data_IF_477650924298
#
_entry.id   IF_477650924298
#
_cell.length_a   1.000
_cell.length_b   1.000
_cell.length_c   1.000
_cell.angle_alpha   90.00
_cell.angle_beta   90.00
_cell.angle_gamma   90.00
#
_symmetry.space_group_name_H-M   'P 1'
#
loop_
_entity.id
_entity.type
_entity.pdbx_description
1 polymer ?
#
# COMPACT_ATOMS: atom_id res chain seq x y z
N UNK A 1 12.35 5.09 -29.45
CA UNK A 1 11.52 6.02 -30.13
C UNK A 1 10.47 5.03 -31.22
N UNK A 2 9.34 4.37 -30.42
CA UNK A 2 7.87 3.63 -31.35
C UNK A 2 7.40 3.88 -30.33
N UNK A 3 6.26 4.56 -29.80
CA UNK A 3 4.73 4.69 -29.24
C UNK A 3 4.06 3.74 -29.93
N UNK A 4 3.16 2.85 -29.28
CA UNK A 4 1.94 2.05 -29.80
C UNK A 4 0.90 1.42 -29.01
N UNK A 5 0.01 2.18 -28.89
CA UNK A 5 -1.35 1.70 -28.42
C UNK A 5 -1.64 0.87 -27.20
N UNK A 6 -2.78 1.66 -25.97
CA UNK A 6 -4.06 1.87 -26.47
C UNK A 6 -5.04 1.33 -27.01
N UNK A 7 -6.06 0.27 -26.70
CA UNK A 7 -6.60 -0.28 -27.00
C UNK A 7 -6.57 -1.80 -27.57
N UNK A 8 -6.65 -2.72 -26.65
CA UNK A 8 -7.67 -4.00 -26.86
C UNK A 8 -7.89 -5.16 -25.62
N UNK A 9 -9.37 -5.23 -25.40
CA UNK A 9 -10.30 -6.39 -25.31
C UNK A 9 -11.20 -6.50 -24.30
N UNK A 10 -12.63 -5.58 -25.25
CA UNK A 10 -13.70 -5.75 -25.09
C UNK A 10 -14.23 -6.87 -25.92
N UNK A 11 -14.06 -8.09 -25.86
CA UNK A 11 -14.20 -9.57 -26.89
C UNK A 11 -15.49 -10.47 -26.15
N UNK A 12 -16.58 -10.68 -25.82
CA UNK A 12 -17.65 -11.51 -26.15
C UNK A 12 -18.39 -11.42 -25.33
N UNK A 13 -20.10 -10.92 -25.83
CA UNK A 13 -21.34 -11.28 -25.66
C UNK A 13 -22.16 -10.50 -27.47
N UNK A 14 -22.05 -11.53 -28.24
CA UNK A 14 -23.46 -11.12 -29.19
C UNK A 14 -24.61 -12.50 -28.15
N UNK A 15 -25.78 -11.68 -28.10
CA UNK A 15 -26.82 -12.64 -28.73
C UNK A 15 -27.45 -12.15 -30.09
N UNK A 16 -27.43 -13.26 -31.23
CA UNK A 16 -28.36 -12.55 -32.68
C UNK A 16 -29.53 -12.35 -32.60
N UNK A 17 -30.20 -11.45 -33.17
CA UNK A 17 -31.59 -12.25 -33.50
C UNK A 17 -31.78 -10.10 -34.32
N UNK A 18 -31.85 -10.44 -35.92
CA UNK A 18 -32.72 -9.70 -36.41
C UNK A 18 -32.45 -8.54 -37.46
N UNK A 19 -32.09 -9.25 -38.64
CA UNK A 19 -32.14 -8.56 -39.79
C UNK A 19 -33.49 -8.00 -40.48
N UNK A 20 -33.64 -6.68 -41.02
CA UNK A 20 -34.64 -6.18 -41.83
C UNK A 20 -33.91 -5.24 -43.10
N UNK A 21 -34.23 -5.50 -43.83
CA UNK A 21 -33.39 -4.32 -45.36
C UNK A 21 -33.31 -3.30 -45.44
N UNK A 22 -32.06 -2.81 -45.93
CA UNK A 22 -31.71 -1.46 -46.90
C UNK A 22 -32.26 -1.56 -48.53
N UNK A 23 -33.05 -0.85 -48.40
CA UNK A 23 -31.79 0.16 -49.39
C UNK A 23 -33.21 1.59 -49.48
N UNK A 24 -32.20 2.53 -49.46
CA UNK A 24 -32.30 3.24 -50.48
C UNK A 24 -31.21 4.58 -50.56
N UNK A 25 -30.78 4.58 -51.92
CA UNK A 25 -29.33 5.58 -51.71
C UNK A 25 -29.89 7.61 -51.75
N UNK A 26 -29.34 7.78 -51.07
CA UNK A 26 -29.34 9.64 -50.90
C UNK A 26 -28.36 10.12 -51.55
N UNK A 27 -27.74 11.47 -52.64
CA UNK A 27 -26.72 12.05 -53.20
C UNK A 27 -26.05 12.74 -52.37
N UNK A 28 -24.76 12.68 -52.54
CA UNK A 28 -23.82 13.83 -51.16
C UNK A 28 -24.17 14.97 -51.16
N UNK A 29 -24.77 15.40 -50.07
CA UNK A 29 -24.91 16.88 -49.82
C UNK A 29 -23.68 18.16 -49.68
N UNK A 30 -23.49 19.15 -50.29
CA UNK A 30 -22.16 20.06 -50.39
C UNK A 30 -21.83 20.41 -49.18
N UNK A 31 -20.79 20.89 -49.25
CA UNK A 31 -19.59 21.11 -48.10
C UNK A 31 -20.26 22.64 -47.71
N UNK A 32 -21.07 22.83 -46.22
CA UNK A 32 -20.70 23.55 -45.45
C UNK A 32 -19.57 24.49 -45.33
N UNK A 33 -19.42 25.93 -45.26
CA UNK A 33 -18.96 26.80 -45.26
C UNK A 33 -18.09 26.95 -43.71
N UNK A 34 -16.77 27.19 -42.98
CA UNK A 34 -16.22 26.71 -42.03
C UNK A 34 -17.05 27.90 -40.74
N UNK A 35 -17.59 27.24 -40.09
CA UNK A 35 -18.06 28.23 -38.32
C UNK A 35 -17.05 29.02 -38.12
N UNK A 36 -16.71 30.20 -37.89
CA UNK A 36 -15.85 31.23 -37.28
C UNK A 36 -15.36 30.42 -35.92
N UNK A 37 -14.49 30.69 -35.13
CA UNK A 37 -13.58 30.36 -34.17
C UNK A 37 -14.19 31.06 -33.05
N UNK A 38 -14.73 30.77 -31.99
CA UNK A 38 -15.27 31.35 -30.66
C UNK A 38 -13.87 31.86 -29.81
N UNK A 39 -14.48 33.38 -29.66
CA UNK A 39 -13.03 34.24 -29.31
C UNK A 39 -13.04 33.80 -27.33
N UNK A 40 -11.79 33.87 -27.23
CA UNK A 40 -11.62 33.12 -25.51
C UNK A 40 -12.49 34.58 -24.83
N UNK A 41 -13.24 33.28 -23.33
CA UNK A 41 -13.48 34.08 -22.17
C UNK A 41 -12.37 34.52 -21.63
N UNK A 42 -13.10 35.93 -20.97
CA UNK A 42 -11.88 36.40 -20.55
C UNK A 42 -11.23 35.23 -18.51
N UNK A 43 -9.83 35.41 -18.68
CA UNK A 43 -9.76 34.94 -17.04
C UNK A 43 -10.41 35.41 -15.82
N UNK A 44 -10.60 34.26 -15.40
CA UNK A 44 -11.18 34.59 -13.64
C UNK A 44 -10.06 35.29 -12.76
N UNK A 45 -10.26 36.21 -12.26
CA UNK A 45 -9.68 37.06 -11.16
C UNK A 45 -9.03 36.50 -9.99
N UNK A 46 -8.50 36.04 -9.67
CA UNK A 46 -7.33 35.08 -8.16
C UNK A 46 -8.38 35.45 -6.77
N UNK A 47 -8.58 35.05 -5.71
CA UNK A 47 -9.31 35.31 -4.92
C UNK A 47 -7.74 35.62 -3.87
N UNK A 48 -8.56 37.09 -3.23
CA UNK A 48 -7.29 37.31 -1.93
C UNK A 48 -7.44 36.40 -1.14
N UNK A 49 -6.38 36.21 -0.73
CA UNK A 49 -6.05 35.39 0.74
C UNK A 49 -6.53 36.23 2.11
N UNK A 50 -7.67 35.71 2.60
CA UNK A 50 -8.00 36.30 4.07
C UNK A 50 -6.62 35.62 4.81
N UNK A 51 -6.17 36.81 5.66
CA UNK A 51 -5.47 36.76 6.80
C UNK A 51 -6.28 35.77 8.13
N UNK A 52 -5.37 34.51 8.21
CA UNK A 52 -5.32 33.53 9.50
C UNK A 52 -5.51 34.19 10.83
N UNK A 53 -6.42 33.73 11.59
CA UNK A 53 -6.44 34.12 13.02
C UNK A 53 -5.26 33.30 14.14
N UNK A 54 -4.67 34.32 14.57
CA UNK A 54 -3.46 33.91 15.45
C UNK A 54 -3.76 33.18 16.64
N UNK A 55 -3.16 32.38 16.40
CA UNK A 55 -2.78 30.78 17.74
C UNK A 55 -3.03 31.45 19.32
N UNK A 56 -4.02 30.87 19.94
CA UNK A 56 -3.87 31.21 21.20
C UNK A 56 -2.54 30.70 22.01
N UNK A 57 -1.77 31.32 23.34
CA UNK A 57 -0.73 31.06 23.70
C UNK A 57 -0.56 29.70 24.45
N UNK A 58 -0.15 28.85 24.69
CA UNK A 58 0.56 27.64 25.42
C UNK A 58 0.05 28.21 27.00
N UNK A 59 -0.52 27.20 27.90
CA UNK A 59 -0.66 27.16 29.08
C UNK A 59 0.84 26.89 29.62
N UNK A 60 1.13 27.13 30.98
CA UNK A 60 2.01 26.87 31.62
C UNK A 60 1.66 25.15 32.00
N UNK A 61 2.54 24.30 31.84
CA UNK A 61 2.51 22.75 32.89
C UNK A 61 3.17 23.31 34.10
N UNK A 62 2.01 22.28 34.82
CA UNK A 62 3.12 22.42 36.56
C UNK A 62 4.01 21.45 37.36
N UNK A 63 4.90 22.07 37.63
CA UNK A 63 6.03 21.27 38.18
C UNK A 63 5.56 20.10 39.25
N UNK A 64 6.05 18.97 38.63
CA UNK A 64 6.19 17.66 39.64
C UNK A 64 6.61 17.62 41.05
N UNK A 65 6.14 17.18 42.38
CA UNK A 65 6.94 16.94 43.50
C UNK A 65 8.02 16.46 43.43
N UNK A 66 9.16 16.57 44.34
CA UNK A 66 10.34 15.93 44.90
C UNK A 66 10.13 14.76 45.30
N UNK A 67 10.23 13.72 45.14
CA UNK A 67 10.47 12.32 46.44
C UNK A 67 10.94 12.30 47.50
N UNK A 68 10.60 12.42 48.58
CA UNK A 68 11.07 11.56 49.80
C UNK A 68 12.12 10.76 50.08
N UNK A 69 13.28 10.99 50.61
CA UNK A 69 14.10 9.43 50.87
C UNK A 69 13.91 8.64 51.80
N UNK A 70 14.11 7.44 51.13
CA UNK A 70 13.61 6.10 51.92
C UNK A 70 14.57 5.69 52.91
N UNK A 71 13.79 5.21 53.92
CA UNK A 71 14.87 4.50 55.37
C UNK A 71 15.82 3.66 55.32
N UNK A 72 16.73 4.04 56.02
CA UNK A 72 17.98 2.78 55.98
C UNK A 72 17.49 1.32 57.06
N UNK A 73 17.81 0.42 56.33
CA UNK A 73 17.66 -1.04 57.45
C UNK A 73 18.86 -1.43 57.58
N UNK A 74 18.90 -1.62 59.26
CA UNK A 74 20.14 -2.04 60.01
C UNK A 74 20.78 -3.71 59.64
N UNK A 75 21.99 -3.74 59.68
CA UNK A 75 22.63 -4.74 59.38
C UNK A 75 22.31 -6.27 60.11
N UNK A 76 21.89 -7.35 59.37
CA UNK A 76 21.89 -8.46 59.73
C UNK A 76 23.20 -9.32 60.33
N UNK A 77 23.24 -9.96 61.27
CA UNK A 77 24.48 -11.01 61.91
C UNK A 77 24.60 -12.16 60.74
N UNK A 78 25.34 -12.58 60.81
CA UNK A 78 26.45 -13.31 59.89
C UNK A 78 25.68 -14.70 60.10
N UNK A 79 24.76 -15.01 58.55
CA UNK A 79 24.72 -16.38 58.70
C UNK A 79 25.85 -17.48 58.30
N UNK A 80 25.51 -18.78 58.65
CA UNK A 80 26.71 -20.10 58.27
C UNK A 80 26.77 -20.30 56.92
N UNK A 81 28.04 -20.79 56.12
CA UNK A 81 28.53 -21.17 54.87
C UNK A 81 27.11 -22.04 54.43
N UNK A 82 26.57 -21.48 53.10
CA UNK A 82 25.54 -22.39 52.57
C UNK A 82 26.69 -22.76 51.59
N UNK A 83 26.53 -24.26 50.41
CA UNK A 83 27.05 -25.35 49.92
C UNK A 83 27.06 -24.02 48.74
N UNK A 84 28.14 -23.98 47.71
CA UNK A 84 28.19 -23.01 46.34
C UNK A 84 26.90 -23.30 45.51
N UNK A 85 26.00 -23.00 45.00
CA UNK A 85 24.85 -23.23 44.15
C UNK A 85 25.38 -23.56 42.95
N UNK A 86 24.99 -24.82 42.58
CA UNK A 86 25.22 -25.30 41.27
C UNK A 86 25.73 -24.30 40.17
N UNK A 87 26.48 -24.11 39.33
CA UNK A 87 26.99 -23.40 38.41
C UNK A 87 25.71 -22.83 37.27
N UNK A 88 25.29 -21.79 37.18
CA UNK A 88 24.63 -21.30 35.55
C UNK A 88 24.81 -22.24 34.46
N UNK A 89 24.14 -22.67 34.09
CA UNK A 89 24.56 -23.64 33.13
C UNK A 89 24.55 -22.71 31.66
N UNK A 90 25.61 -23.04 30.91
CA UNK A 90 25.90 -22.19 30.22
C UNK A 90 24.56 -21.44 29.23
N UNK A 91 24.67 -19.91 28.94
CA UNK A 91 23.66 -19.59 27.67
C UNK A 91 23.55 -20.17 26.83
N UNK A 92 22.35 -20.75 26.77
CA UNK A 92 22.12 -21.47 25.30
C UNK A 92 21.26 -19.95 24.75
N UNK A 93 21.97 -19.40 23.48
CA UNK A 93 21.46 -18.72 22.76
C UNK A 93 19.79 -18.48 22.36
N UNK A 94 19.25 -17.38 22.74
CA UNK A 94 17.67 -17.40 22.14
C UNK A 94 17.45 -17.42 21.39
N UNK A 95 17.36 -18.74 20.65
CA UNK A 95 17.00 -19.25 19.41
C UNK A 95 15.05 -18.72 19.28
N UNK A 96 15.03 -17.59 19.37
CA UNK A 96 13.57 -16.69 18.79
C UNK A 96 13.31 -17.73 17.80
N UNK A 97 12.21 -18.74 18.31
CA UNK A 97 11.55 -19.54 17.15
C UNK A 97 11.36 -19.29 15.90
N UNK A 98 12.25 -19.94 15.09
CA UNK A 98 11.89 -19.46 13.56
C UNK A 98 10.67 -19.59 13.18
N UNK A 99 9.88 -18.08 13.15
CA UNK A 99 8.18 -18.45 12.89
C UNK A 99 8.17 -19.26 11.70
N UNK A 100 6.97 -19.64 11.81
CA UNK A 100 6.27 -20.73 10.90
C UNK A 100 6.30 -20.13 9.53
N UNK A 101 6.17 -20.92 8.24
CA UNK A 101 5.79 -20.09 7.58
C UNK A 101 4.12 -19.38 6.99
N UNK A 102 3.11 -20.83 8.09
CA UNK A 102 2.04 -20.04 8.55
C UNK A 102 1.74 -18.75 9.08
N UNK A 103 2.89 -18.17 9.84
CA UNK A 103 2.86 -17.61 11.04
C UNK A 103 3.22 -16.31 10.40
N UNK A 104 4.12 -16.23 8.76
CA UNK A 104 4.55 -14.85 8.14
C UNK A 104 3.82 -14.95 7.25
N UNK A 105 2.97 -16.17 6.46
CA UNK A 105 1.47 -15.57 5.57
C UNK A 105 0.33 -14.43 6.72
N UNK A 106 0.34 -15.16 8.18
CA UNK A 106 -0.37 -14.46 8.93
C UNK A 106 -0.09 -13.01 9.12
N UNK A 107 1.17 -12.66 9.41
CA UNK A 107 1.79 -11.51 9.27
C UNK A 107 1.71 -10.80 8.03
N UNK A 108 1.89 -11.43 7.11
CA UNK A 108 1.47 -10.53 5.84
C UNK A 108 0.07 -10.18 5.48
N UNK A 109 -0.54 -11.04 6.06
CA UNK A 109 -2.11 -10.96 5.46
C UNK A 109 -2.69 -9.57 6.65
N UNK A 110 -1.69 -9.67 7.73
CA UNK A 110 -2.12 -8.75 8.42
C UNK A 110 -2.02 -7.22 8.26
N UNK A 111 -0.79 -7.09 7.56
CA UNK A 111 -0.15 -5.75 7.21
C UNK A 111 -0.45 -5.57 5.35
N UNK A 112 -1.17 -5.97 4.78
CA UNK A 112 -1.84 -6.20 3.73
C UNK A 112 -3.45 -5.63 3.83
N UNK A 113 -3.79 -6.40 5.07
CA UNK A 113 -4.86 -5.04 5.83
C UNK A 113 -4.91 -4.17 5.74
N UNK A 114 -3.98 -3.56 6.70
CA UNK A 114 -3.69 -2.28 7.36
C UNK A 114 -3.44 -1.57 6.13
N UNK A 115 -2.66 -1.97 5.08
CA UNK A 115 -2.33 -1.17 4.00
C UNK A 115 -3.44 -0.95 3.41
N UNK A 116 -4.43 -1.71 2.99
CA UNK A 116 -5.43 -2.01 1.59
C UNK A 116 -6.58 -1.14 2.66
N UNK A 117 -6.58 -0.87 4.18
CA UNK A 117 -7.48 -0.15 5.24
C UNK A 117 -7.22 1.33 4.90
N UNK A 118 -6.04 1.74 5.26
CA UNK A 118 -5.30 2.59 5.11
C UNK A 118 -5.62 3.89 3.06
N UNK A 119 -4.94 2.68 2.25
CA UNK A 119 -5.19 2.98 1.48
C UNK A 119 -7.21 3.57 0.83
N UNK A 120 -8.07 2.45 1.61
CA UNK A 120 -9.64 3.09 1.39
C UNK A 120 -10.32 4.45 2.04
N UNK A 121 -9.25 4.43 3.39
CA UNK A 121 -9.22 5.69 4.02
C UNK A 121 -8.86 7.27 3.08
N UNK A 122 -8.02 6.84 2.08
CA UNK A 122 -7.01 7.97 1.65
C UNK A 122 -5.65 8.36 2.52
N UNK A 123 -5.63 7.26 3.34
CA UNK A 123 -4.41 8.00 3.92
C UNK A 123 -2.86 6.90 3.30
N UNK A 124 -2.34 7.96 2.01
CA UNK A 124 -1.39 7.22 1.78
C UNK A 124 -0.14 7.49 2.44
N UNK A 125 0.18 8.41 3.25
CA UNK A 125 1.22 9.09 3.23
C UNK A 125 1.53 8.18 5.08
N UNK A 126 0.51 7.35 5.60
CA UNK A 126 1.08 6.30 6.46
C UNK A 126 1.43 5.43 6.12
N UNK A 127 0.42 4.95 4.51
CA UNK A 127 1.24 3.71 3.81
C UNK A 127 2.87 3.67 3.10
N UNK A 128 3.03 5.07 2.88
CA UNK A 128 4.16 5.64 1.99
C UNK A 128 5.32 5.22 3.39
N UNK A 129 4.81 5.50 4.50
CA UNK A 129 6.23 5.48 5.49
C UNK A 129 6.53 3.82 5.85
N UNK A 130 5.04 2.78 5.52
CA UNK A 130 5.56 1.25 5.77
C UNK A 130 6.54 0.47 4.77
N UNK A 131 6.30 1.04 3.45
CA UNK A 131 7.07 0.62 2.26
C UNK A 131 8.08 0.79 2.31
N UNK A 132 9.01 -0.52 1.69
CA UNK A 132 10.11 -0.88 1.10
C UNK A 132 10.51 0.17 -0.32
N UNK A 133 11.51 0.85 -0.07
CA UNK A 133 11.94 1.97 -1.12
C UNK A 133 13.01 1.18 -2.14
N UNK A 134 13.38 1.17 -3.44
CA UNK A 134 12.41 1.67 -4.04
C UNK A 134 10.99 1.33 -4.21
N UNK A 135 9.98 1.36 -4.19
CA UNK A 135 8.84 1.10 -4.69
C UNK A 135 8.40 1.07 -5.65
N UNK A 136 7.58 -0.49 -6.19
CA UNK A 136 7.07 -0.20 -7.69
C UNK A 136 5.38 -0.02 -8.06
N UNK A 137 4.79 0.89 -8.33
CA UNK A 137 3.45 1.25 -8.26
C UNK A 137 2.92 0.50 -9.98
N UNK A 138 2.22 -0.29 -10.00
CA UNK A 138 1.83 -0.31 -11.39
C UNK A 138 3.15 -0.55 -12.37
N UNK A 139 3.29 0.41 -13.04
CA UNK A 139 4.60 0.52 -13.99
C UNK A 139 5.84 1.48 -13.78
N UNK A 140 5.54 2.31 -12.81
CA UNK A 140 6.29 3.34 -12.41
C UNK A 140 7.14 2.69 -11.13
N UNK A 141 8.16 2.84 -10.92
CA UNK A 141 9.66 3.24 -9.81
C UNK A 141 9.15 4.60 -9.11
N UNK A 142 9.19 4.20 -7.86
CA UNK A 142 9.30 5.53 -6.99
C UNK A 142 10.51 5.16 -6.06
N UNK A 143 11.24 6.01 -6.24
CA UNK A 143 12.72 6.12 -5.49
C UNK A 143 12.07 6.40 -3.94
N UNK A 144 11.24 7.46 -3.25
CA UNK A 144 11.41 8.22 -2.46
C UNK A 144 9.60 7.98 -2.12
N UNK A 145 9.33 8.13 -0.46
CA UNK A 145 7.74 8.03 -0.09
C UNK A 145 7.39 9.50 -0.84
N UNK A 146 7.99 10.95 -0.81
CA UNK A 146 7.28 11.56 -1.23
C UNK A 146 7.08 11.80 -2.59
N UNK A 147 8.10 11.12 -3.74
CA UNK A 147 7.45 11.05 -4.65
C UNK A 147 6.05 9.51 -5.00
N UNK A 148 5.73 9.16 -4.25
CA UNK A 148 4.57 7.80 -4.30
C UNK A 148 3.69 8.75 -3.90
N UNK A 149 3.32 9.19 -2.70
CA UNK A 149 2.72 10.16 -2.12
C UNK A 149 1.69 10.85 -2.81
N UNK A 150 2.80 11.90 -3.93
CA UNK A 150 2.01 12.61 -4.49
C UNK A 150 1.60 12.26 -5.85
N UNK A 151 1.82 10.74 -6.19
CA UNK A 151 1.83 10.24 -7.48
C UNK A 151 0.24 9.94 -7.45
N UNK A 152 0.19 8.74 -5.65
CA UNK A 152 -1.06 7.87 -5.61
C UNK A 152 -2.36 9.14 -4.70
N UNK A 153 -2.22 10.14 -4.48
CA UNK A 153 -2.94 11.32 -4.05
C UNK A 153 -3.63 11.48 -4.97
N UNK A 154 -2.91 11.62 -6.17
CA UNK A 154 -3.23 12.33 -7.64
C UNK A 154 -4.74 10.93 -7.95
N UNK A 155 -4.08 9.73 -8.00
CA UNK A 155 -4.92 8.94 -8.40
C UNK A 155 -6.17 8.81 -7.31
N UNK A 156 -6.17 8.33 -6.66
CA UNK A 156 -7.50 8.23 -5.33
C UNK A 156 -7.68 9.44 -5.81
N UNK A 157 -7.26 10.45 -5.66
CA UNK A 157 -8.84 11.57 -5.44
C UNK A 157 -9.72 12.08 -6.82
N UNK A 158 -8.99 10.57 -7.59
CA UNK A 158 -9.57 10.53 -9.23
C UNK A 158 -10.73 9.58 -8.82
N UNK A 159 -10.39 8.19 -7.84
CA UNK A 159 -11.13 7.43 -8.12
C UNK A 159 -12.11 7.78 -6.60
N UNK A 160 -13.29 6.92 -6.67
CA UNK A 160 -13.92 6.58 -5.51
C UNK A 160 -13.97 5.50 -4.94
N UNK A 161 -13.04 5.77 -3.96
CA UNK A 161 -12.65 5.06 -3.13
C UNK A 161 -13.88 4.65 -1.83
N UNK A 162 -14.40 5.40 -1.49
CA UNK A 162 -15.68 5.48 -0.69
C UNK A 162 -16.50 4.38 -0.94
N UNK A 163 -16.57 4.03 -2.47
CA UNK A 163 -17.39 3.08 -2.81
C UNK A 163 -17.12 1.70 -2.97
N UNK A 164 -15.62 1.15 -2.53
CA UNK A 164 -14.66 -0.31 -2.44
C UNK A 164 -14.80 -0.84 -1.43
N UNK A 165 -15.10 -1.64 -1.40
CA UNK A 165 -15.29 -2.27 -0.32
C UNK A 165 -13.96 -3.80 -0.07
N UNK A 166 -13.64 -4.07 0.87
CA UNK A 166 -12.63 -4.90 0.98
C UNK A 166 -13.12 -6.44 1.13
N UNK A 167 -13.01 -7.33 0.33
CA UNK A 167 -14.34 -8.57 0.49
C UNK A 167 -13.53 -9.54 1.51
N UNK A 168 -11.80 -9.65 1.18
CA UNK A 168 -11.06 -10.43 1.96
C UNK A 168 -9.74 -10.20 1.15
N UNK A 169 -8.28 -10.69 1.39
CA UNK A 169 -7.25 -11.42 1.09
C UNK A 169 -6.73 -12.53 1.09
N UNK A 170 -5.86 -12.92 0.36
CA UNK A 170 -5.34 -14.61 0.06
C UNK A 170 -3.95 -13.82 -0.16
N UNK A 171 -3.16 -14.77 0.96
CA UNK A 171 -1.49 -14.57 0.76
C UNK A 171 -1.57 -15.76 0.40
N UNK A 172 -0.50 -15.71 -0.88
CA UNK A 172 0.28 -16.66 -1.62
C UNK A 172 1.68 -16.70 -1.82
N UNK A 173 2.31 -17.38 -1.36
CA UNK A 173 3.65 -17.84 -2.35
C UNK A 173 3.71 -17.44 -3.98
N UNK A 174 5.15 -16.53 -4.24
CA UNK A 174 4.94 -16.14 -5.76
C UNK A 174 5.12 -17.60 -6.40
N UNK A 175 5.36 -18.73 -6.02
CA UNK A 175 5.11 -19.84 -7.06
C UNK A 175 3.29 -20.80 -7.11
N UNK A 176 2.72 -19.95 -5.72
CA UNK A 176 1.33 -20.46 -5.57
C UNK A 176 0.54 -19.66 -6.44
N UNK A 177 0.93 -18.27 -6.33
CA UNK A 177 0.68 -17.20 -7.47
C UNK A 177 0.46 -17.29 -8.65
N UNK A 178 1.84 -17.78 -9.26
CA UNK A 178 2.08 -18.19 -10.60
C UNK A 178 1.46 -19.50 -11.32
N UNK A 179 0.84 -19.97 -10.12
CA UNK A 179 -0.06 -21.92 -10.56
C UNK A 179 -1.87 -21.25 -10.57
N UNK A 180 -1.90 -19.89 -9.49
CA UNK A 180 -3.80 -20.08 -9.55
C UNK A 180 -3.94 -18.87 -10.23
N UNK A 181 -3.14 -17.83 -10.73
CA UNK A 181 -3.38 -16.24 -11.54
C UNK A 181 -2.58 -15.99 -12.68
N UNK A 182 -1.33 -17.33 -12.77
CA UNK A 182 -0.50 -17.34 -13.83
C UNK A 182 0.81 -16.01 -13.60
N UNK A 183 1.36 -15.91 -14.74
CA UNK A 183 2.63 -15.41 -14.41
C UNK A 183 2.74 -14.08 -13.63
N UNK A 184 3.07 -13.44 -12.66
CA UNK A 184 3.46 -12.14 -12.28
C UNK A 184 3.85 -10.88 -13.26
N UNK A 185 2.68 -9.69 -14.21
CA UNK A 185 3.50 -9.38 -14.53
C UNK A 185 4.79 -8.52 -14.30
N UNK A 186 5.78 -8.88 -15.74
CA UNK A 186 6.99 -8.58 -15.94
C UNK A 186 7.78 -6.90 -15.31
N UNK A 187 6.62 -6.00 -15.44
CA UNK A 187 6.79 -4.68 -14.67
C UNK A 187 6.71 -4.80 -13.03
N UNK A 188 6.60 -5.93 -12.85
CA UNK A 188 6.74 -5.71 -11.34
C UNK A 188 8.31 -6.31 -10.81
N UNK A 189 9.16 -6.63 -12.16
CA UNK A 189 10.89 -6.48 -11.49
C UNK A 189 11.11 -7.46 -10.59
N UNK A 190 9.90 -8.61 -10.52
CA UNK A 190 10.38 -9.64 -9.86
C UNK A 190 11.61 -10.65 -10.26
N UNK A 191 11.86 -10.79 -11.60
CA UNK A 191 13.20 -11.62 -11.23
C UNK A 191 14.46 -11.61 -10.94
N UNK A 192 14.80 -10.70 -10.18
CA UNK A 192 15.84 -10.53 -9.81
C UNK A 192 15.98 -11.34 -8.38
N UNK A 193 14.63 -11.18 -7.69
CA UNK A 193 13.96 -11.64 -6.44
C UNK A 193 14.13 -12.55 -5.54
N UNK A 194 14.53 -13.39 -4.65
CA UNK A 194 14.55 -14.71 -4.21
C UNK A 194 13.00 -15.24 -3.68
N UNK A 195 12.57 -16.05 -4.34
CA UNK A 195 10.96 -16.80 -4.67
C UNK A 195 10.80 -16.48 -2.88
N UNK A 196 11.73 -17.60 -2.50
CA UNK A 196 11.46 -17.74 -0.70
C UNK A 196 11.21 -16.88 0.28
N UNK A 197 11.42 -15.97 -0.01
CA UNK A 197 10.96 -14.78 0.71
C UNK A 197 10.51 -13.71 0.38
N UNK A 198 9.32 -14.10 -1.16
CA UNK A 198 8.19 -13.12 -1.46
C UNK A 198 7.04 -13.80 -1.19
N UNK A 199 5.84 -12.82 -0.86
CA UNK A 199 4.66 -13.28 -0.68
C UNK A 199 3.86 -12.12 -1.41
N UNK A 200 2.88 -12.49 -1.99
CA UNK A 200 1.82 -12.16 -2.69
C UNK A 200 0.32 -11.99 -2.27
N UNK A 201 0.30 -10.79 -1.71
CA UNK A 201 -1.06 -10.57 -1.07
C UNK A 201 -2.35 -10.16 -1.71
N UNK A 202 -3.28 -10.56 -2.08
CA UNK A 202 -4.28 -10.77 -3.65
C UNK A 202 -5.89 -10.07 -2.57
N UNK A 203 -6.05 -8.91 -2.48
CA UNK A 203 -7.26 -8.43 -2.13
C UNK A 203 -8.47 -8.47 -2.92
N UNK A 204 -9.50 -8.73 -2.87
CA UNK A 204 -10.39 -8.25 -3.60
C UNK A 204 -11.13 -7.18 -3.23
N UNK A 205 -11.15 -5.50 -3.97
CA UNK A 205 -11.42 -4.42 -4.22
C UNK A 205 -13.02 -4.53 -4.99
N UNK A 206 -14.07 -4.71 -3.99
CA UNK A 206 -15.79 -4.79 -5.62
C UNK A 206 -15.58 -5.38 -6.13
N UNK A 207 -14.82 -6.69 -6.30
CA UNK A 207 -14.64 -7.87 -7.54
C UNK A 207 -13.27 -7.27 -7.96
N UNK A 208 -12.64 -6.55 -7.99
CA UNK A 208 -11.42 -6.46 -8.94
C UNK A 208 -10.08 -6.67 -7.74
N UNK A 209 -9.50 -7.84 -8.20
CA UNK A 209 -8.21 -7.99 -7.41
C UNK A 209 -6.79 -7.11 -7.55
N UNK A 210 -6.56 -6.59 -6.31
CA UNK A 210 -5.44 -5.94 -6.11
C UNK A 210 -4.55 -6.71 -5.43
N UNK A 211 -3.29 -6.39 -6.09
CA UNK A 211 -2.45 -7.32 -5.12
C UNK A 211 -0.80 -6.29 -4.77
N UNK A 212 -0.45 -6.53 -3.74
CA UNK A 212 0.45 -6.50 -2.86
C UNK A 212 1.98 -7.03 -3.01
N UNK A 213 2.95 -6.89 -3.25
CA UNK A 213 4.06 -7.82 -3.11
C UNK A 213 4.63 -7.59 -1.27
N UNK A 214 5.17 -8.13 -1.17
CA UNK A 214 5.59 -8.31 0.44
C UNK A 214 6.86 -9.07 0.20
N UNK A 215 7.98 -8.81 0.92
CA UNK A 215 9.46 -9.28 1.09
C UNK A 215 9.13 -9.51 2.99
N UNK A 216 9.57 -10.98 3.01
CA UNK A 216 10.06 -11.07 4.95
C UNK A 216 11.26 -12.30 4.75
N UNK A 217 12.04 -11.27 4.97
CA UNK A 217 13.50 -12.64 4.41
C UNK A 217 13.55 -12.98 6.15
N UNK A 218 13.85 -14.37 6.21
CA UNK A 218 14.03 -14.86 7.03
C UNK A 218 14.83 -14.41 8.60
N UNK A 219 14.64 -13.62 9.83
CA UNK A 219 15.37 -12.74 10.47
C UNK A 219 14.88 -11.52 10.29
N UNK A 220 14.12 -11.14 9.53
CA UNK A 220 13.46 -9.24 9.84
C UNK A 220 12.40 -9.70 10.34
N UNK A 221 12.29 -8.53 11.57
CA UNK A 221 10.76 -8.38 12.26
C UNK A 221 9.55 -8.61 11.99
N UNK A 222 9.69 -7.70 10.34
CA UNK A 222 8.27 -7.06 9.77
C UNK A 222 8.19 -7.45 8.24
N UNK A 223 7.24 -7.82 7.65
CA UNK A 223 7.32 -8.21 6.56
C UNK A 223 7.02 -6.65 5.85
N UNK A 224 7.82 -6.36 4.80
CA UNK A 224 7.49 -4.93 4.01
C UNK A 224 6.97 -5.19 2.36
N UNK A 225 6.16 -3.80 2.25
CA UNK A 225 5.46 -4.37 1.14
C UNK A 225 6.30 -3.61 -0.24
N UNK A 226 6.62 -4.03 -1.49
CA UNK A 226 7.77 -3.30 -1.93
C UNK A 226 6.84 -3.00 -3.80
N UNK A 227 5.71 -3.67 -3.91
CA UNK A 227 5.38 -3.69 -4.86
C UNK A 227 3.64 -3.48 -5.05
N UNK A 228 2.90 -2.88 -5.72
CA UNK A 228 1.30 -2.57 -5.76
C UNK A 228 0.80 -3.04 -6.96
N UNK A 229 0.00 -3.55 -7.66
CA UNK A 229 -0.81 -3.41 -8.52
C UNK A 229 -1.97 -3.94 -8.57
N UNK A 230 -2.95 -3.43 -9.53
CA UNK A 230 -4.93 -3.27 -9.71
C UNK A 230 -5.35 -3.84 -10.83
#
# INVERSE_FOLDING_TARGET
MRRRSLALLLLLALPALAQAPAPDAAPPAEPAPPVAAPTPAPAPSAPVPTPAPSAPAPTPTPAAPARAPAPSVPPSAPAAPRPPPPAPAPDQPSQEPAATEQDLRNRVKSEARAIFENLLLGDVRSFAGEVLYPFQLEDKRYATADELVAAWVKQLRQKRTDLVTLYGIEVLSLAEMEKKYGKAPARLGLGALKEADLYAAIANLSGHPAILLFRAPRGEPLPHAFAYTD
#
